data_IF_453105500833
#
_entry.id   IF_453105500833
#
_cell.length_a   1.000
_cell.length_b   1.000
_cell.length_c   1.000
_cell.angle_alpha   90.00
_cell.angle_beta   90.00
_cell.angle_gamma   90.00
#
_symmetry.space_group_name_H-M   'P 1'
#
loop_
_entity.id
_entity.type
_entity.pdbx_description
1 polymer ?
#
# COMPACT_ATOMS: atom_id res chain seq x y z
N UNK A 1 -10.38 11.44 12.93
CA UNK A 1 -10.45 12.08 11.33
C UNK A 1 -11.10 13.63 11.92
N UNK A 2 -12.43 13.92 11.94
CA UNK A 2 -13.14 15.51 11.87
C UNK A 2 -12.76 16.06 13.00
N UNK A 3 -12.04 15.87 14.72
CA UNK A 3 -11.00 16.74 14.93
C UNK A 3 -9.79 17.33 14.37
N UNK A 4 -9.36 16.43 13.83
CA UNK A 4 -7.69 16.57 13.36
C UNK A 4 -8.35 17.67 11.37
N UNK A 5 -9.36 17.56 11.46
CA UNK A 5 -9.87 18.26 9.78
C UNK A 5 -9.27 17.27 8.43
N UNK A 6 -9.51 16.00 8.95
CA UNK A 6 -8.80 15.08 7.92
C UNK A 6 -10.37 14.85 7.33
N UNK A 7 -10.48 14.47 5.73
CA UNK A 7 -11.49 13.70 4.99
C UNK A 7 -11.13 12.47 5.02
N UNK A 8 -12.67 11.55 5.16
CA UNK A 8 -12.37 10.18 5.01
C UNK A 8 -12.97 9.74 3.48
N UNK A 9 -11.94 9.44 2.50
CA UNK A 9 -12.13 9.03 1.41
C UNK A 9 -13.28 7.33 1.45
N UNK A 10 -14.27 7.67 0.85
CA UNK A 10 -14.66 6.46 0.92
C UNK A 10 -14.15 5.14 0.34
N UNK A 11 -14.29 4.06 1.14
CA UNK A 11 -13.21 2.82 0.93
C UNK A 11 -14.38 1.48 0.77
N UNK A 12 -14.42 0.69 -0.87
CA UNK A 12 -15.48 -0.03 -0.57
C UNK A 12 -14.75 -1.51 0.12
N UNK A 13 -15.66 -2.53 0.70
CA UNK A 13 -15.61 -3.57 1.39
C UNK A 13 -14.57 -4.31 0.44
N UNK A 14 -13.43 -5.17 1.04
CA UNK A 14 -12.71 -6.10 0.08
C UNK A 14 -12.35 -5.49 -1.18
N UNK A 15 -11.74 -4.63 -1.32
CA UNK A 15 -10.98 -4.20 -2.14
C UNK A 15 -9.61 -3.56 -1.92
N UNK A 16 -8.75 -4.63 -1.92
CA UNK A 16 -7.32 -4.48 -1.51
C UNK A 16 -6.82 -3.91 -2.46
N UNK A 17 -7.45 -3.73 -4.27
CA UNK A 17 -6.96 -3.56 -5.53
C UNK A 17 -6.93 -2.20 -5.60
N UNK A 18 -7.55 -1.43 -4.71
CA UNK A 18 -7.91 -0.29 -4.17
C UNK A 18 -6.86 0.74 -3.31
N UNK A 19 -6.24 -0.24 -2.47
CA UNK A 19 -6.25 0.14 -1.49
C UNK A 19 -3.92 0.27 -1.83
N UNK A 20 -3.58 1.29 -1.82
CA UNK A 20 -2.23 1.65 -2.40
C UNK A 20 -1.52 0.92 -1.67
N UNK A 21 -1.67 0.98 0.08
CA UNK A 21 -0.90 -0.01 0.29
C UNK A 21 -0.61 -1.80 0.36
N UNK A 22 -1.83 -2.25 -0.31
CA UNK A 22 -2.00 -3.76 -1.17
C UNK A 22 -1.32 -3.87 -1.71
N UNK A 23 -1.86 -3.10 -3.15
CA UNK A 23 -1.81 -3.29 -4.46
C UNK A 23 0.17 -2.80 -4.42
N UNK A 24 0.87 -2.03 -4.00
CA UNK A 24 2.06 -1.13 -4.16
C UNK A 24 3.21 -1.73 -3.79
N UNK A 25 2.91 -1.30 -1.88
CA UNK A 25 3.44 -1.76 -0.61
C UNK A 25 4.04 -2.72 -0.14
N UNK A 26 2.68 -3.40 -0.07
CA UNK A 26 3.16 -4.23 1.00
C UNK A 26 3.31 -6.18 0.38
N UNK A 27 3.46 -5.67 -1.36
CA UNK A 27 3.83 -7.01 -2.10
C UNK A 27 5.47 -7.45 -2.17
N UNK A 28 5.92 -5.39 -1.91
CA UNK A 28 7.05 -5.47 -1.68
C UNK A 28 8.04 -6.08 -0.51
N UNK A 29 7.51 -5.20 0.31
CA UNK A 29 7.17 -5.37 1.86
C UNK A 29 7.80 -6.54 2.36
N UNK A 30 6.80 -7.48 1.74
CA UNK A 30 6.72 -9.16 2.23
C UNK A 30 7.86 -9.98 1.35
N UNK A 31 8.04 -8.98 0.50
CA UNK A 31 9.28 -10.01 -0.59
C UNK A 31 10.32 -9.84 -0.19
N UNK A 32 10.89 -8.45 0.80
CA UNK A 32 12.14 -8.26 1.37
C UNK A 32 11.99 -8.91 2.28
N UNK A 33 11.22 -9.05 3.25
CA UNK A 33 11.25 -9.38 4.54
C UNK A 33 11.19 -10.91 4.43
N UNK A 34 11.00 -11.56 3.25
CA UNK A 34 10.90 -13.37 3.04
C UNK A 34 12.16 -13.76 3.29
N UNK A 35 11.83 -14.78 4.21
CA UNK A 35 13.27 -15.37 4.65
C UNK A 35 13.82 -14.98 6.11
N UNK A 36 13.58 -13.53 6.19
CA UNK A 36 13.93 -13.30 7.44
C UNK A 36 13.97 -13.60 8.91
N UNK A 37 14.36 -13.80 9.85
CA UNK A 37 13.90 -13.94 10.92
C UNK A 37 15.03 -13.22 11.98
N UNK A 38 13.96 -12.89 12.71
CA UNK A 38 14.46 -11.17 13.86
C UNK A 38 14.27 -12.00 15.22
N UNK A 39 15.37 -12.09 16.15
CA UNK A 39 15.29 -12.29 17.52
C UNK A 39 14.40 -11.89 18.47
N UNK A 40 14.32 -10.24 18.05
CA UNK A 40 13.52 -9.51 18.90
C UNK A 40 12.65 -8.32 17.78
N UNK A 41 11.82 -7.70 18.70
CA UNK A 41 10.66 -6.72 17.42
C UNK A 41 11.52 -5.47 17.69
N UNK A 42 12.61 -4.82 18.30
CA UNK A 42 13.84 -3.80 17.40
C UNK A 42 14.61 -4.48 16.43
N UNK A 43 14.80 -5.85 16.51
CA UNK A 43 15.33 -6.11 15.19
C UNK A 43 14.41 -5.77 13.73
N UNK A 44 13.07 -6.29 14.04
CA UNK A 44 12.38 -6.37 12.70
C UNK A 44 11.78 -4.78 12.99
N UNK A 45 11.86 -3.54 13.77
CA UNK A 45 11.96 -2.37 13.79
C UNK A 45 12.61 -1.83 12.76
N UNK A 46 14.22 -1.90 13.36
CA UNK A 46 15.22 -1.66 12.65
C UNK A 46 15.35 -1.94 11.05
N UNK A 47 15.20 -2.93 10.56
CA UNK A 47 14.85 -3.52 9.57
C UNK A 47 13.90 -3.12 8.97
N UNK A 48 12.55 -2.62 9.25
CA UNK A 48 11.76 -2.07 8.72
C UNK A 48 11.88 -0.08 8.34
N UNK A 49 12.56 0.09 9.41
CA UNK A 49 12.97 1.77 8.86
C UNK A 49 13.62 1.82 7.79
N UNK A 50 15.00 0.66 7.91
CA UNK A 50 16.14 0.87 6.70
C UNK A 50 15.63 0.59 5.27
N UNK A 51 14.49 -0.20 5.50
CA UNK A 51 13.82 -0.54 4.33
C UNK A 51 13.37 0.46 3.85
N UNK A 52 12.26 1.32 4.72
CA UNK A 52 11.65 2.30 4.32
C UNK A 52 12.55 3.68 4.06
N UNK A 53 13.71 3.87 4.37
CA UNK A 53 14.92 4.58 4.26
C UNK A 53 15.71 4.62 2.70
N UNK A 54 15.50 3.53 2.01
CA UNK A 54 16.09 2.84 0.71
C UNK A 54 14.83 3.20 -0.33
N UNK A 55 13.95 3.59 0.32
CA UNK A 55 12.56 3.63 -1.15
C UNK A 55 12.68 4.99 -1.45
N UNK A 56 12.85 5.30 -2.63
CA UNK A 56 12.79 6.86 -3.30
C UNK A 56 11.21 7.16 -3.16
N UNK A 57 11.17 8.76 -3.36
CA UNK A 57 10.16 9.40 -2.81
C UNK A 57 9.18 9.62 -4.09
N UNK A 58 9.72 8.95 -5.10
CA UNK A 58 8.68 8.59 -6.71
C UNK A 58 7.84 7.27 -6.56
N UNK A 59 8.91 6.15 -5.55
CA UNK A 59 7.75 5.03 -5.34
C UNK A 59 7.03 5.38 -4.63
N UNK A 60 6.23 6.15 -3.72
CA UNK A 60 5.21 6.35 -3.14
C UNK A 60 4.14 7.23 -3.67
N UNK A 61 5.00 8.46 -4.59
CA UNK A 61 3.94 9.32 -5.89
C UNK A 61 3.50 8.06 -6.98
N UNK A 62 4.21 6.86 -7.30
CA UNK A 62 3.54 6.06 -8.17
C UNK A 62 2.52 5.48 -7.77
N UNK A 63 2.97 4.58 -6.54
CA UNK A 63 1.62 4.12 -5.94
C UNK A 63 0.48 4.78 -5.52
N UNK A 64 1.07 6.23 -5.44
CA UNK A 64 -0.25 7.26 -5.05
C UNK A 64 -1.43 7.58 -5.94
N UNK A 65 -0.44 8.17 -7.25
CA UNK A 65 -0.92 7.91 -8.58
C UNK A 65 -1.25 7.14 -9.17
N UNK A 66 -1.00 5.26 -9.07
CA UNK A 66 -1.71 4.64 -9.50
C UNK A 66 -3.11 4.61 -9.12
N UNK A 67 -3.90 4.99 -8.35
CA UNK A 67 -4.91 4.91 -7.82
C UNK A 67 -5.76 5.52 -8.27
N UNK A 68 -5.66 6.86 -9.06
CA UNK A 68 -6.69 7.24 -9.95
C UNK A 68 -6.91 6.47 -11.36
N UNK A 69 -5.87 5.58 -11.75
CA UNK A 69 -6.05 4.27 -12.89
C UNK A 69 -6.89 3.49 -12.63
N UNK A 70 -6.64 3.14 -11.52
CA UNK A 70 -6.91 1.62 -10.55
C UNK A 70 -8.79 1.91 -10.51
N UNK A 71 -8.79 2.99 -9.80
CA UNK A 71 -10.13 3.47 -9.84
C UNK A 71 -11.25 3.56 -11.12
N UNK A 72 -10.59 4.30 -12.19
CA UNK A 72 -10.49 3.99 -13.54
C UNK A 72 -11.10 2.67 -14.10
N UNK A 73 -10.10 2.23 -13.98
CA UNK A 73 -10.64 0.26 -14.43
C UNK A 73 -11.54 -0.23 -13.69
N UNK A 74 -11.48 0.23 -12.26
CA UNK A 74 -12.75 -0.71 -11.51
C UNK A 74 -14.54 -0.41 -11.94
N UNK A 75 -14.54 0.87 -12.31
CA UNK A 75 -15.80 1.49 -12.97
C UNK A 75 -15.87 0.82 -14.26
N UNK A 76 -14.62 0.77 -15.42
CA UNK A 76 -14.80 0.41 -16.78
C UNK A 76 -15.21 -1.14 -16.58
N UNK A 77 -14.61 -1.88 -15.26
CA UNK A 77 -15.31 -3.32 -14.98
C UNK A 77 -16.67 -3.44 -14.50
N UNK A 78 -17.62 -2.29 -13.94
CA UNK A 78 -18.70 -2.34 -13.45
C UNK A 78 -18.42 -3.00 -12.24
N UNK A 79 -17.63 -2.18 -11.38
CA UNK A 79 -17.13 -2.26 -10.23
C UNK A 79 -16.92 -3.99 -9.50
N UNK A 80 -15.96 -4.76 -10.85
CA UNK A 80 -15.52 -6.00 -10.46
C UNK A 80 -13.99 -5.89 -10.06
N UNK A 81 -13.39 -6.07 -9.83
CA UNK A 81 -12.10 -6.46 -9.30
C UNK A 81 -11.18 -6.18 -10.51
N UNK A 82 -10.17 -5.04 -10.15
CA UNK A 82 -9.24 -4.84 -11.18
C UNK A 82 -7.87 -5.64 -11.12
N UNK A 83 -7.95 -6.41 -10.36
CA UNK A 83 -7.20 -7.73 -10.43
C UNK A 83 -7.35 -8.87 -10.26
N UNK A 84 -7.07 -9.76 -11.30
CA UNK A 84 -7.62 -11.36 -11.22
C UNK A 84 -6.32 -12.39 -10.54
#
# INVERSE_FOLDING_TARGET
MKRYGWEILPHPAHSPDLAPSDFHLFGLLKRHLGGMAFETEDDLISELRNWFDNLDVDFFRVGINSLLSRLQKCIDLHWDYVEK
#
